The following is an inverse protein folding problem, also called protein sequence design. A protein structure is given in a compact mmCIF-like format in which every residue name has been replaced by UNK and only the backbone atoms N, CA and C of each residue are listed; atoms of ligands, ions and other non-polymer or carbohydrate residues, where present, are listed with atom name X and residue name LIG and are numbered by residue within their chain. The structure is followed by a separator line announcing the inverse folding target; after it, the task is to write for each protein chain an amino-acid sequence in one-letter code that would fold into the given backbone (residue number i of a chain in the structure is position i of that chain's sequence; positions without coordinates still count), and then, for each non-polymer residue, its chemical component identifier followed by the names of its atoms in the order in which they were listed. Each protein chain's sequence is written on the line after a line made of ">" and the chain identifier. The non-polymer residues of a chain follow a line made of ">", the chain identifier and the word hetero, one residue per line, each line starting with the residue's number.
data_IF_697766389899
#
_entry.id   IF_697766389899
#
_cell.length_a   1.000
_cell.length_b   1.000
_cell.length_c   1.000
_cell.angle_alpha   90.00
_cell.angle_beta   90.00
_cell.angle_gamma   90.00
#
_symmetry.space_group_name_H-M   'P 1'
#
loop_
_entity.id
_entity.type
_entity.pdbx_description
1 polymer ?
#
# COMPACT_ATOMS: atom_id res chain seq x y z
N UNK A 1 19.90 27.46 19.49
CA UNK A 1 20.49 26.88 18.77
C UNK A 1 20.34 25.49 18.73
N UNK A 2 19.79 25.11 17.37
CA UNK A 2 19.18 23.77 17.66
C UNK A 2 19.85 22.97 16.12
N UNK A 3 20.52 21.85 16.32
CA UNK A 3 21.39 21.28 15.07
C UNK A 3 21.00 20.72 13.81
N UNK A 4 21.52 20.53 12.71
CA UNK A 4 20.74 20.22 11.76
C UNK A 4 19.80 19.24 12.09
N UNK A 5 18.38 19.09 11.55
CA UNK A 5 17.33 18.36 11.46
C UNK A 5 17.38 17.12 10.42
N UNK A 6 18.19 15.38 11.18
CA UNK A 6 18.28 14.61 10.23
C UNK A 6 17.35 14.33 9.65
N UNK A 7 17.46 14.37 7.88
CA UNK A 7 16.62 13.16 7.26
C UNK A 7 16.07 11.82 8.25
N UNK A 8 14.79 11.51 8.43
CA UNK A 8 14.59 10.23 9.10
C UNK A 8 14.48 9.29 8.48
N UNK A 9 15.94 8.62 8.15
CA UNK A 9 16.25 7.65 7.54
C UNK A 9 15.58 6.34 7.99
N UNK A 10 14.59 5.65 7.51
CA UNK A 10 13.36 4.41 7.96
C UNK A 10 14.71 3.58 7.58
N UNK A 11 14.72 3.18 9.06
CA UNK A 11 15.65 2.14 9.57
C UNK A 11 16.17 0.87 8.52
N UNK A 12 15.24 0.81 7.80
CA UNK A 12 15.26 -0.39 6.49
C UNK A 12 14.66 0.53 5.12
N UNK A 13 15.77 0.61 4.46
CA UNK A 13 15.28 1.03 3.26
C UNK A 13 15.86 -0.19 2.20
N UNK A 14 15.51 -1.08 2.64
CA UNK A 14 15.55 -2.37 2.09
C UNK A 14 14.74 -3.85 1.96
N UNK A 15 13.75 -3.02 2.58
CA UNK A 15 12.04 -3.81 2.46
C UNK A 15 11.97 -3.90 0.90
N UNK A 16 12.25 -4.28 -0.05
CA UNK A 16 12.13 -4.32 -1.23
C UNK A 16 11.56 -6.49 -1.36
N UNK A 17 10.54 -6.12 -1.63
CA UNK A 17 9.68 -7.26 -2.10
C UNK A 17 9.61 -7.26 -3.31
N UNK A 18 10.64 -7.73 -4.17
CA UNK A 18 10.23 -7.61 -5.76
C UNK A 18 9.24 -8.74 -6.22
N UNK A 19 8.32 -8.59 -6.79
CA UNK A 19 7.92 -9.99 -7.42
C UNK A 19 7.07 -11.30 -6.66
N UNK A 20 7.54 -12.19 -6.80
CA UNK A 20 7.57 -12.94 -6.56
C UNK A 20 8.55 -13.75 -5.22
N UNK A 21 9.47 -12.85 -4.60
CA UNK A 21 10.54 -13.30 -3.42
C UNK A 21 9.49 -13.02 -2.34
N UNK A 22 8.33 -12.77 -2.30
CA UNK A 22 7.23 -12.09 -1.23
C UNK A 22 6.53 -13.20 -0.57
N UNK A 23 6.63 -14.88 -1.27
CA UNK A 23 5.91 -16.09 -0.82
C UNK A 23 5.92 -15.93 0.46
N UNK A 24 6.67 -16.23 1.21
CA UNK A 24 6.88 -16.33 2.82
C UNK A 24 6.25 -15.28 3.76
N UNK A 25 7.02 -14.49 3.29
CA UNK A 25 5.91 -13.06 3.98
C UNK A 25 4.49 -12.98 3.98
N UNK A 26 3.73 -13.33 2.69
CA UNK A 26 2.65 -13.04 2.38
C UNK A 26 1.74 -14.61 2.77
N UNK A 27 2.33 -15.50 2.98
CA UNK A 27 2.24 -17.07 3.53
C UNK A 27 2.51 -16.71 5.35
N UNK A 28 3.49 -15.55 6.07
CA UNK A 28 3.28 -15.37 6.71
C UNK A 28 2.22 -14.94 7.75
N UNK A 29 1.68 -13.84 6.96
CA UNK A 29 0.65 -12.94 7.07
C UNK A 29 -0.42 -13.68 7.29
N UNK A 30 -0.94 -14.56 6.32
CA UNK A 30 -1.81 -15.13 5.93
C UNK A 30 -1.95 -16.32 7.30
N UNK A 31 -1.06 -16.95 7.50
CA UNK A 31 -1.05 -17.68 8.26
C UNK A 31 -0.87 -17.40 10.13
N UNK A 32 -0.68 -16.00 10.14
CA UNK A 32 -0.79 -14.70 11.44
C UNK A 32 -2.12 -14.72 11.60
N UNK A 33 -3.29 -15.09 10.40
CA UNK A 33 -4.23 -14.20 10.13
C UNK A 33 -4.76 -13.03 10.40
N UNK A 34 -3.39 -11.97 9.88
CA UNK A 34 -3.26 -10.69 10.23
C UNK A 34 -4.46 -9.99 9.67
N UNK A 35 -5.59 -9.01 9.84
CA UNK A 35 -6.54 -8.26 9.50
C UNK A 35 -5.92 -7.20 8.58
N UNK A 36 -5.55 -7.42 7.58
CA UNK A 36 -5.67 -6.06 6.35
C UNK A 36 -6.61 -4.99 6.36
N UNK A 37 -6.69 -4.11 5.35
CA UNK A 37 -7.97 -3.74 4.48
C UNK A 37 -7.57 -4.40 3.59
N UNK A 38 -8.72 -4.45 2.91
CA UNK A 38 -8.85 -5.48 1.28
C UNK A 38 -10.15 -4.60 0.72
N UNK A 39 -9.93 -4.11 -0.73
CA UNK A 39 -10.21 -3.47 -1.31
C UNK A 39 -10.42 -3.74 -3.11
N UNK A 40 -11.33 -3.91 -3.72
CA UNK A 40 -11.63 -4.58 -4.98
C UNK A 40 -11.46 -3.82 -6.05
N UNK A 41 -11.18 -4.12 -7.28
CA UNK A 41 -10.65 -3.19 -8.07
C UNK A 41 -11.60 -2.87 -8.70
N UNK A 42 -13.06 -2.93 -8.59
CA UNK A 42 -14.11 -2.26 -9.10
C UNK A 42 -14.21 -1.09 -9.66
N UNK A 43 -15.20 -1.04 -10.39
CA UNK A 43 -15.10 0.27 -11.46
C UNK A 43 -14.38 0.98 -11.67
N UNK A 44 -13.18 0.14 -12.00
CA UNK A 44 -11.88 0.30 -12.84
C UNK A 44 -11.16 1.27 -11.77
N UNK A 45 -10.81 1.02 -11.39
CA UNK A 45 -10.08 0.72 -9.44
C UNK A 45 -10.88 2.01 -9.02
N UNK A 46 -11.65 2.87 -9.15
CA UNK A 46 -12.60 3.81 -8.40
C UNK A 46 -12.59 3.77 -7.06
N UNK A 47 -13.14 2.38 -6.16
CA UNK A 47 -13.06 2.30 -4.93
C UNK A 47 -11.70 2.86 -4.24
N UNK A 48 -10.81 1.74 -5.05
CA UNK A 48 -9.35 1.34 -4.23
C UNK A 48 -8.70 3.02 -4.59
N UNK A 49 -8.90 3.99 -5.26
CA UNK A 49 -8.19 5.21 -5.63
C UNK A 49 -9.13 6.61 -4.54
N UNK A 50 -10.84 6.18 -4.76
CA UNK A 50 -10.78 6.87 -3.12
C UNK A 50 -10.66 6.62 -1.90
N UNK A 51 -10.68 4.99 -1.36
CA UNK A 51 -9.50 4.36 -0.33
C UNK A 51 -8.25 4.96 0.28
N UNK A 52 -7.18 5.42 -0.99
CA UNK A 52 -5.68 5.77 -0.94
C UNK A 52 -5.73 7.34 -0.99
N UNK A 53 -6.77 7.96 -1.12
CA UNK A 53 -6.79 9.10 -0.80
C UNK A 53 -7.12 9.55 0.27
N UNK A 54 -8.37 8.72 0.85
CA UNK A 54 -8.79 9.03 2.19
C UNK A 54 -7.98 8.64 3.21
N UNK A 55 -7.33 6.90 3.31
CA UNK A 55 -6.39 6.63 3.73
C UNK A 55 -5.15 6.99 3.84
N UNK A 56 -4.74 7.42 3.32
CA UNK A 56 -3.33 7.90 2.77
C UNK A 56 -3.19 9.37 2.96
N UNK A 57 -4.35 10.12 3.59
CA UNK A 57 -4.23 11.71 3.49
C UNK A 57 -3.58 12.30 2.43
N UNK A 58 -4.75 12.16 1.32
CA UNK A 58 -3.55 12.75 -0.19
C UNK A 58 -3.86 14.51 0.22
N UNK A 59 -2.32 14.74 0.03
CA UNK A 59 -2.27 16.31 -0.18
C UNK A 59 -2.87 17.06 -1.37
N UNK A 60 -2.77 18.15 -1.66
CA UNK A 60 -3.44 19.18 -3.02
C UNK A 60 -2.06 18.61 -4.02
N UNK A 61 -1.05 18.14 -3.78
CA UNK A 61 -0.22 17.82 -4.66
C UNK A 61 0.19 16.43 -5.17
N UNK A 62 -0.76 15.94 -5.07
CA UNK A 62 -1.48 14.57 -4.98
C UNK A 62 -0.80 13.41 -4.56
N UNK A 63 -0.24 13.52 -3.33
CA UNK A 63 0.91 12.77 -2.75
C UNK A 63 0.12 12.43 -1.12
N UNK A 64 0.44 11.14 -0.88
CA UNK A 64 -0.30 10.52 0.49
C UNK A 64 0.16 10.97 1.66
N UNK A 65 0.14 11.38 2.50
CA UNK A 65 1.02 11.56 4.15
C UNK A 65 1.45 10.24 4.87
N UNK A 66 0.14 9.22 4.72
CA UNK A 66 0.59 8.32 5.26
C UNK A 66 0.64 7.01 4.78
N UNK A 67 1.66 5.89 4.86
CA UNK A 67 1.97 4.76 4.49
C UNK A 67 0.59 4.22 4.46
N UNK A 68 0.41 3.26 3.70
CA UNK A 68 -0.95 2.02 3.43
C UNK A 68 -0.11 0.48 3.11
N UNK A 69 -1.15 -0.13 4.09
CA UNK A 69 -0.94 -1.57 3.69
C UNK A 69 -1.84 -1.69 3.72
N UNK A 70 -2.52 -2.55 2.65
CA UNK A 70 -3.75 -3.02 2.13
C UNK A 70 -3.68 -4.38 0.71
N UNK A 71 -4.71 -5.09 0.92
CA UNK A 71 -4.69 -5.65 -0.15
C UNK A 71 -5.96 -5.69 -1.44
N UNK A 72 -5.82 -5.62 -2.33
CA UNK A 72 -6.29 -5.10 -3.37
C UNK A 72 -6.36 -6.72 -4.37
N UNK A 73 -7.53 -7.00 -4.93
CA UNK A 73 -8.01 -7.86 -5.34
C UNK A 73 -9.48 -7.74 -6.64
N UNK A 74 -9.20 -8.83 -7.78
CA UNK A 74 -10.39 -8.69 -8.36
C UNK A 74 -11.47 -8.73 -8.22
N UNK A 75 -12.54 -7.97 -9.02
CA UNK A 75 -14.17 -7.74 -7.94
C UNK A 75 -14.19 -8.81 -8.51
N UNK A 76 -15.81 -9.36 -7.50
CA UNK A 76 -16.03 -10.71 -8.06
C UNK A 76 -15.17 -11.75 -7.63
N UNK A 77 -14.35 -11.58 -6.72
CA UNK A 77 -13.62 -12.82 -5.92
C UNK A 77 -13.88 -12.23 -4.64
N UNK A 78 -13.59 -12.95 -3.36
CA UNK A 78 -14.73 -12.93 -2.18
C UNK A 78 -12.93 -12.30 -1.35
N UNK A 79 -12.39 -11.73 -2.00
CA UNK A 79 -10.77 -11.35 -0.68
C UNK A 79 -9.59 -11.52 -1.67
N UNK A 80 -8.41 -11.74 -1.56
CA UNK A 80 -7.10 -11.44 -2.25
C UNK A 80 -6.84 -13.41 -2.54
N UNK A 81 -7.72 -13.95 -1.44
CA UNK A 81 -7.44 -15.74 -1.90
C UNK A 81 -9.18 -16.34 -1.48
N UNK A 82 -9.17 -17.57 -1.81
CA UNK A 82 -10.73 -17.88 -1.58
C UNK A 82 -10.25 -19.92 -1.31
N UNK A 83 -10.68 -20.49 -1.21
CA UNK A 83 -10.67 -21.94 -0.86
C UNK A 83 -11.88 -22.41 -1.91
N UNK A 84 -11.21 -23.50 -2.74
CA UNK A 84 -12.34 -24.23 -4.01
C UNK A 84 -12.40 -25.48 -3.42
N UNK A 85 -14.18 -25.68 -3.63
CA UNK A 85 -14.62 -26.54 -3.60
C UNK A 85 -13.51 -28.28 -3.35
N UNK A 86 -12.88 -28.13 -3.75
CA UNK A 86 -12.00 -29.68 -3.71
C UNK A 86 -10.75 -29.19 -2.59
N UNK A 87 -10.75 -27.84 -1.59
CA UNK A 87 -10.12 -27.94 -0.99
C UNK A 87 -8.73 -27.42 -1.10
N UNK A 88 -8.88 -26.73 -2.24
CA UNK A 88 -7.58 -26.00 -2.51
C UNK A 88 -7.61 -24.17 -2.02
N UNK A 89 -6.89 -23.79 -2.23
CA UNK A 89 -6.46 -22.59 -2.34
C UNK A 89 -6.32 -21.44 -3.38
N UNK A 90 -7.13 -21.02 -3.78
CA UNK A 90 -7.06 -19.63 -5.51
C UNK A 90 -6.48 -18.40 -4.71
N UNK A 91 -5.49 -17.93 -5.30
CA UNK A 91 -4.80 -16.80 -5.18
C UNK A 91 -4.98 -15.62 -6.24
N UNK A 92 -5.06 -14.37 -6.03
CA UNK A 92 -5.46 -13.42 -7.14
C UNK A 92 -5.32 -12.58 -6.50
N UNK A 93 -4.99 -11.79 -5.30
CA UNK A 93 -4.55 -10.61 -4.59
C UNK A 93 -3.55 -10.03 -4.71
N UNK A 94 -2.96 -8.64 -4.64
CA UNK A 94 -1.53 -8.01 -4.56
C UNK A 94 -1.59 -7.31 -3.11
N UNK A 95 -0.49 -7.57 -2.37
CA UNK A 95 -0.48 -7.29 -1.39
C UNK A 95 0.05 -5.82 -1.77
N UNK A 96 -0.32 -4.61 -1.43
CA UNK A 96 0.51 -3.09 -1.40
C UNK A 96 0.83 -2.33 -0.30
N UNK A 97 2.06 -2.38 -0.01
CA UNK A 97 2.86 -1.86 0.67
C UNK A 97 3.32 -0.24 -0.05
N UNK A 98 2.96 0.76 0.59
CA UNK A 98 2.71 2.40 -0.03
C UNK A 98 3.35 3.26 1.06
N UNK A 99 4.83 3.80 0.72
CA UNK A 99 4.85 5.29 1.33
C UNK A 99 4.46 6.34 1.67
N UNK A 100 4.72 6.83 2.44
CA UNK A 100 4.49 8.63 2.53
C UNK A 100 5.01 9.10 1.50
N UNK A 101 4.36 9.52 0.89
CA UNK A 101 5.25 10.99 -0.07
C UNK A 101 4.95 10.46 -1.79
N UNK A 102 4.68 9.09 -1.67
CA UNK A 102 3.71 7.87 -3.26
C UNK A 102 2.62 9.27 -3.35
N UNK A 103 2.68 9.56 -5.09
CA UNK A 103 1.57 10.15 -5.85
C UNK A 103 0.46 8.61 -6.24
N UNK A 104 -0.56 9.32 -5.58
CA UNK A 104 -1.91 8.92 -6.12
C UNK A 104 -2.02 7.95 -6.95
N UNK A 105 -1.62 8.90 -8.37
CA UNK A 105 -1.44 8.59 -9.51
C UNK A 105 -0.92 6.76 -9.92
N UNK A 106 0.40 6.99 -9.45
CA UNK A 106 1.87 6.23 -9.57
C UNK A 106 1.26 5.19 -9.17
N UNK A 107 0.37 4.80 -7.55
CA UNK A 107 -0.23 4.12 -6.70
C UNK A 107 -1.04 3.46 -7.60
N UNK A 108 -1.88 3.94 -8.36
CA UNK A 108 -3.46 3.03 -8.85
C UNK A 108 -2.51 2.58 -10.55
N UNK A 109 -1.40 3.30 -10.70
CA UNK A 109 -0.83 2.67 -12.20
C UNK A 109 0.00 1.09 -11.75
N UNK A 110 0.33 1.20 -11.00
CA UNK A 110 1.54 0.55 -10.35
C UNK A 110 0.61 -0.94 -9.96
N UNK A 111 -0.27 -0.51 -8.93
CA UNK A 111 -1.41 -1.45 -8.83
C UNK A 111 -2.02 -2.31 -9.94
N UNK A 112 -2.61 -1.35 -10.90
CA UNK A 112 -3.42 -1.81 -11.78
C UNK A 112 -2.44 -3.13 -12.29
N UNK A 113 -0.87 -2.64 -12.84
CA UNK A 113 -0.01 -3.83 -13.19
C UNK A 113 0.65 -4.92 -12.93
N UNK A 114 0.51 -4.55 -11.49
CA UNK A 114 0.50 -5.71 -10.69
C UNK A 114 -0.11 -6.67 -10.05
N UNK A 115 -1.58 -6.41 -10.24
CA UNK A 115 -2.75 -7.48 -10.24
C UNK A 115 -2.89 -8.13 -11.07
N UNK A 116 -2.88 -9.42 -10.93
CA UNK A 116 -2.60 -10.37 -11.99
C UNK A 116 -3.55 -11.46 -11.40
N UNK A 117 -4.39 -12.46 -12.53
CA UNK A 117 -5.53 -13.58 -11.66
C UNK A 117 -4.38 -14.57 -11.90
N UNK A 118 -4.91 -15.78 -10.38
CA UNK A 118 -4.27 -16.75 -10.27
C UNK A 118 -2.85 -16.33 -9.74
N UNK A 119 -2.61 -15.19 -9.62
CA UNK A 119 -1.04 -15.09 -8.69
C UNK A 119 -1.38 -14.00 -7.42
N UNK A 120 -0.70 -14.72 -6.28
CA UNK A 120 -0.40 -13.89 -5.20
C UNK A 120 0.11 -12.81 -5.29
N UNK A 121 0.92 -11.59 -5.07
CA UNK A 121 1.79 -11.16 -5.43
C UNK A 121 1.76 -9.94 -4.50
N UNK A 122 2.69 -9.00 -4.23
CA UNK A 122 3.01 -8.06 -3.22
C UNK A 122 4.04 -7.03 -4.37
N UNK A 123 3.15 -5.61 -3.96
CA UNK A 123 4.42 -4.52 -4.63
C UNK A 123 4.62 -3.28 -3.75
N UNK A 124 5.48 -3.18 -3.98
CA UNK A 124 6.05 -2.20 -2.82
C UNK A 124 6.06 -0.40 -3.68
N UNK A 125 5.67 0.26 -3.29
CA UNK A 125 5.70 1.34 -3.75
C UNK A 125 6.27 2.65 -2.47
N UNK A 126 7.83 2.68 -2.75
CA UNK A 126 8.46 3.99 -2.42
C UNK A 126 7.89 5.31 -2.59
N UNK A 127 7.90 6.25 -1.76
CA UNK A 127 7.26 7.55 -1.87
C UNK A 127 8.45 8.39 -1.61
N UNK A 128 8.08 9.70 -2.03
CA UNK A 128 9.08 10.91 -1.84
C UNK A 128 9.24 11.75 -0.61
N UNK A 129 10.28 12.08 -0.26
CA UNK A 129 10.49 12.96 1.30
C UNK A 129 9.21 14.15 0.99
N UNK A 130 8.42 14.08 1.70
CA UNK A 130 7.58 15.03 1.77
C UNK A 130 8.32 16.03 3.04
N UNK A 131 7.72 17.39 2.31
CA UNK A 131 8.29 18.59 3.21
C UNK A 131 8.13 18.89 4.48
N UNK A 132 8.82 18.73 5.63
CA UNK A 132 8.63 19.15 6.88
C UNK A 132 6.94 20.10 6.62
N UNK A 133 6.37 20.05 7.89
CA UNK A 133 5.14 20.82 8.05
C UNK A 133 6.34 22.33 8.42
N UNK A 134 5.58 23.24 7.81
CA UNK A 134 6.18 24.83 8.28
C UNK A 134 5.98 24.98 9.58
N UNK A 135 6.91 25.41 10.56
CA UNK A 135 6.65 25.40 11.98
C UNK A 135 5.48 25.94 12.36
N UNK A 136 4.37 25.68 12.98
CA UNK A 136 3.41 26.35 13.14
C UNK A 136 4.05 27.81 13.80
N UNK A 137 4.43 29.08 13.94
CA UNK A 137 4.32 29.96 15.15
C UNK A 137 3.47 29.55 15.49
N UNK A 138 3.58 29.38 17.02
CA UNK A 138 3.10 29.87 18.44
C UNK A 138 2.65 31.39 18.54
N UNK A 139 1.83 31.84 17.76
CA UNK A 139 1.67 33.72 18.48
C UNK A 139 1.31 33.24 19.60
N UNK A 140 1.83 33.79 20.60
CA UNK A 140 2.11 33.91 21.79
C UNK A 140 0.54 34.85 22.20
N UNK A 141 -0.46 34.81 22.75
CA UNK A 141 -1.39 35.16 24.06
C UNK A 141 -1.31 34.69 25.25
#
# INVERSE_FOLDING_TARGET
>A
MYGPQTREIFPYAIARSTGTECAPLIAALLAAQISLDEISDAEDYTPFTEYIKNRGRAGDDGKIRNGIIVWLYTTGLHGPYHETDDGGIEHHGVLLTIESGAKVEDIVARARAALRHGVISHEHIEGEALPLPAESDSEEE
#
